data_IF_664958577350
#
_entry.id   IF_664958577350
#
_cell.length_a   1.000
_cell.length_b   1.000
_cell.length_c   1.000
_cell.angle_alpha   90.00
_cell.angle_beta   90.00
_cell.angle_gamma   90.00
#
_symmetry.space_group_name_H-M   'P 1'
#
loop_
_entity.id
_entity.type
_entity.pdbx_description
1 polymer ?
#
# COMPACT_ATOMS: atom_id res chain seq x y z
N UNK A 1 9.78 -22.08 5.58
CA UNK A 1 10.54 -20.73 5.61
C UNK A 1 10.06 -20.14 7.15
N UNK A 2 10.98 -20.43 8.59
CA UNK A 2 10.54 -19.65 9.48
C UNK A 2 12.07 -19.45 10.37
N UNK A 3 13.26 -19.06 9.94
CA UNK A 3 14.78 -19.36 10.87
C UNK A 3 14.56 -18.58 11.95
N UNK A 4 14.32 -17.56 11.82
CA UNK A 4 14.59 -16.31 13.73
C UNK A 4 13.36 -15.89 14.23
N UNK A 5 12.07 -16.35 13.54
CA UNK A 5 10.63 -15.85 14.44
C UNK A 5 10.08 -17.05 15.15
N UNK A 6 9.68 -17.12 15.42
CA UNK A 6 8.60 -18.38 16.84
C UNK A 6 7.43 -18.13 16.29
N UNK A 7 6.97 -16.46 16.37
CA UNK A 7 5.52 -16.87 16.24
C UNK A 7 4.89 -16.88 14.97
N UNK A 8 3.58 -16.75 14.57
CA UNK A 8 3.08 -16.94 13.31
C UNK A 8 2.94 -15.21 13.02
N UNK A 9 3.80 -14.78 11.35
CA UNK A 9 3.85 -13.95 10.68
C UNK A 9 2.31 -13.03 10.51
N UNK A 10 1.72 -14.14 10.08
CA UNK A 10 0.03 -13.84 9.45
C UNK A 10 -0.69 -13.28 10.74
N UNK A 11 -0.24 -13.25 12.04
CA UNK A 11 -1.09 -12.81 12.83
C UNK A 11 -0.73 -11.67 13.15
N UNK A 12 0.49 -11.01 12.29
CA UNK A 12 1.17 -9.24 12.78
C UNK A 12 -0.22 -8.38 12.45
N UNK A 13 -0.71 -7.93 12.82
CA UNK A 13 -1.65 -6.54 12.47
C UNK A 13 -1.14 -5.82 10.87
N UNK A 14 -1.84 -5.95 9.76
CA UNK A 14 -1.30 -5.40 8.51
C UNK A 14 -2.72 -4.74 7.95
N UNK A 15 -2.17 -3.63 7.06
CA UNK A 15 -3.59 -2.69 6.49
C UNK A 15 -3.17 -2.13 5.45
N UNK A 16 -4.01 -3.20 4.09
CA UNK A 16 -3.93 -2.62 2.99
C UNK A 16 -4.95 -1.75 2.21
N UNK A 17 -4.32 -0.73 2.01
CA UNK A 17 -5.03 0.57 1.61
C UNK A 17 -5.63 0.33 0.33
N UNK A 18 -5.05 -0.50 -0.60
CA UNK A 18 -5.87 -0.78 -1.76
C UNK A 18 -6.93 -1.96 -1.61
N UNK A 19 -7.04 -2.92 -0.76
CA UNK A 19 -7.73 -3.46 -0.29
C UNK A 19 -9.13 -3.02 0.16
N UNK A 20 -8.67 -1.99 1.45
CA UNK A 20 -10.03 -1.27 1.54
C UNK A 20 -10.40 -0.54 0.98
N UNK A 21 -10.01 0.08 0.05
CA UNK A 21 -10.67 0.82 -1.43
C UNK A 21 -11.38 -0.11 -1.93
N UNK A 22 -10.58 -1.18 -2.62
CA UNK A 22 -11.54 -2.12 -2.99
C UNK A 22 -12.97 -2.81 -2.53
N UNK A 23 -12.79 -3.20 -1.42
CA UNK A 23 -13.85 -3.03 -0.73
C UNK A 23 -15.01 -2.06 -0.42
N UNK A 24 -14.75 -1.02 -0.35
CA UNK A 24 -15.56 0.39 -0.86
C UNK A 24 -16.43 0.38 -2.03
N UNK A 25 -15.58 0.31 -3.48
CA UNK A 25 -15.86 0.91 -4.67
C UNK A 25 -16.20 -0.52 -5.32
N UNK A 26 -16.31 -1.75 -4.97
CA UNK A 26 -16.02 -2.96 -5.84
C UNK A 26 -15.44 -2.83 -6.67
N UNK A 27 -14.37 -2.87 -6.75
CA UNK A 27 -13.19 -3.21 -8.11
C UNK A 27 -11.90 -2.28 -7.46
N UNK A 28 -10.70 -3.11 -7.99
CA UNK A 28 -9.68 -2.52 -7.49
C UNK A 28 -9.47 -1.23 -8.38
N UNK A 29 -8.95 -0.25 -7.29
CA UNK A 29 -7.92 1.20 -7.68
C UNK A 29 -6.40 1.03 -8.27
N UNK A 30 -5.95 1.60 -9.37
CA UNK A 30 -4.60 1.54 -9.63
C UNK A 30 -3.92 2.53 -8.29
N UNK A 31 -2.67 2.24 -7.67
CA UNK A 31 -2.25 2.96 -6.97
C UNK A 31 -1.86 4.67 -7.57
N UNK A 32 -1.46 4.83 -8.90
CA UNK A 32 -0.94 6.01 -9.45
C UNK A 32 -2.54 6.84 -9.29
N UNK A 33 -3.58 6.26 -9.54
CA UNK A 33 -4.64 6.97 -9.54
C UNK A 33 -5.34 7.88 -8.05
N UNK A 34 -5.18 6.93 -7.01
CA UNK A 34 -5.25 7.41 -5.79
C UNK A 34 -3.73 8.46 -5.50
N UNK A 35 -2.74 8.24 -6.02
CA UNK A 35 -1.52 9.41 -5.96
C UNK A 35 -2.09 10.28 -6.15
N UNK A 36 -2.50 10.42 -7.79
CA UNK A 36 -2.85 11.88 -8.39
C UNK A 36 -3.96 12.48 -7.82
N UNK A 37 -4.83 12.13 -7.55
CA UNK A 37 -6.16 12.86 -7.17
C UNK A 37 -5.92 13.39 -5.73
N UNK A 38 -5.06 12.27 -4.84
CA UNK A 38 -4.76 12.31 -3.17
C UNK A 38 -3.87 13.39 -2.86
N UNK A 39 -2.25 12.55 -3.50
CA UNK A 39 -1.40 13.63 -3.08
C UNK A 39 -0.84 14.55 -4.26
N UNK A 40 -1.53 14.34 -5.56
CA UNK A 40 -1.26 15.78 -6.30
C UNK A 40 0.27 15.06 -7.01
N UNK A 41 0.76 13.33 -6.77
CA UNK A 41 1.85 13.22 -7.38
C UNK A 41 1.60 12.15 -8.29
N UNK A 42 1.86 11.96 -9.41
CA UNK A 42 1.85 10.84 -10.47
C UNK A 42 3.27 10.12 -10.13
N UNK A 43 2.82 8.79 -10.81
CA UNK A 43 4.22 7.83 -10.61
C UNK A 43 5.00 8.17 -11.94
N UNK A 44 5.93 7.78 -12.02
CA UNK A 44 6.54 8.38 -12.64
C UNK A 44 7.41 6.82 -13.97
N UNK A 45 6.10 5.97 -13.92
CA UNK A 45 6.26 4.49 -15.13
C UNK A 45 5.28 3.85 -14.78
N UNK A 46 5.20 2.24 -15.49
CA UNK A 46 4.34 1.31 -15.56
C UNK A 46 4.66 0.13 -14.82
N UNK A 47 4.28 -0.56 -14.04
CA UNK A 47 4.22 -1.97 -13.59
C UNK A 47 4.65 -2.71 -14.73
N UNK A 48 4.89 -2.55 -16.14
CA UNK A 48 5.57 -3.34 -17.21
C UNK A 48 7.22 -2.95 -17.00
N UNK A 49 7.50 -1.63 -16.67
CA UNK A 49 8.57 -0.70 -16.71
C UNK A 49 9.43 -1.32 -15.89
N UNK A 50 9.12 -1.96 -14.63
CA UNK A 50 9.77 -2.85 -13.35
C UNK A 50 10.65 -4.53 -14.28
N UNK A 51 9.61 -4.78 -14.96
CA UNK A 51 10.09 -6.10 -16.14
C UNK A 51 11.13 -6.29 -16.73
N UNK A 52 10.95 -4.70 -17.56
CA UNK A 52 11.60 -4.46 -18.13
C UNK A 52 13.39 -4.17 -17.97
N UNK A 53 13.51 -3.67 -16.69
CA UNK A 53 14.63 -2.81 -15.67
C UNK A 53 15.21 -4.22 -15.61
N UNK A 54 14.18 -5.07 -14.98
CA UNK A 54 15.04 -6.01 -14.50
C UNK A 54 15.46 -7.37 -15.11
N UNK A 55 15.14 -7.41 -16.45
CA UNK A 55 15.22 -8.17 -17.62
C UNK A 55 16.92 -7.60 -18.11
N UNK A 56 16.90 -5.93 -18.30
CA UNK A 56 17.99 -5.57 -19.02
C UNK A 56 19.30 -5.02 -17.75
N UNK A 57 18.96 -5.83 -16.49
CA UNK A 57 19.89 -5.66 -15.69
C UNK A 57 19.64 -4.35 -15.35
N UNK A 58 19.01 -3.31 -15.50
CA UNK A 58 18.89 -1.63 -15.14
C UNK A 58 18.79 -1.77 -13.55
N UNK A 59 19.30 -1.65 -12.22
CA UNK A 59 19.41 -2.19 -11.46
C UNK A 59 18.90 -0.86 -10.80
N UNK A 60 19.73 0.33 -10.47
CA UNK A 60 19.39 1.70 -10.66
C UNK A 60 17.89 2.19 -10.85
N UNK A 61 17.50 1.42 -11.72
CA UNK A 61 16.02 2.09 -12.07
C UNK A 61 15.07 1.24 -11.58
N UNK A 62 15.38 0.03 -11.08
CA UNK A 62 14.15 -0.90 -10.66
C UNK A 62 14.48 -0.02 -9.02
N UNK A 63 15.24 -0.32 -8.40
CA UNK A 63 15.08 0.20 -7.17
C UNK A 63 14.58 1.51 -6.97
N UNK A 64 14.65 2.76 -8.30
CA UNK A 64 13.85 3.73 -7.96
C UNK A 64 12.46 3.80 -8.06
N UNK A 65 12.29 2.87 -8.93
CA UNK A 65 10.67 2.31 -8.82
C UNK A 65 9.94 2.10 -8.15
N UNK A 66 11.13 0.59 -7.14
CA UNK A 66 10.00 0.50 -6.28
C UNK A 66 10.01 1.34 -4.99
N UNK A 67 11.12 2.03 -4.59
CA UNK A 67 11.11 3.16 -3.91
C UNK A 67 10.32 4.06 -3.90
N UNK A 68 9.93 4.47 -5.26
CA UNK A 68 9.08 5.31 -5.35
C UNK A 68 7.85 4.92 -4.96
N UNK A 69 7.30 3.35 -5.34
CA UNK A 69 5.83 2.88 -4.60
C UNK A 69 5.82 2.87 -3.31
N UNK A 70 7.07 2.68 -2.62
CA UNK A 70 6.80 2.74 -1.11
C UNK A 70 6.55 4.42 -0.27
N UNK A 71 7.22 5.02 -1.19
CA UNK A 71 7.15 6.42 -0.94
C UNK A 71 5.68 6.79 -0.57
N UNK A 72 5.19 6.81 -2.11
CA UNK A 72 4.00 7.10 -2.07
C UNK A 72 2.54 6.24 -1.39
N UNK A 73 3.10 4.73 -1.34
CA UNK A 73 2.29 4.09 -0.21
C UNK A 73 2.41 4.88 1.10
N UNK A 74 3.43 5.14 1.58
CA UNK A 74 3.45 5.83 2.96
C UNK A 74 2.87 7.06 2.93
N UNK A 75 3.22 7.89 1.68
CA UNK A 75 1.87 9.40 2.04
C UNK A 75 0.78 9.12 1.77
N UNK A 76 0.18 8.34 1.27
CA UNK A 76 -1.07 7.93 1.60
C UNK A 76 -1.88 7.40 2.28
N UNK A 77 -0.76 6.50 3.17
CA UNK A 77 -1.29 6.12 4.48
C UNK A 77 -0.93 7.15 5.58
N UNK A 78 -0.60 8.25 5.31
CA UNK A 78 -0.21 9.30 6.32
C UNK A 78 -1.28 10.49 6.21
N UNK A 79 -1.71 10.94 4.73
CA UNK A 79 -2.67 11.26 4.24
C UNK A 79 -4.14 10.95 4.66
N UNK A 80 -4.33 9.92 4.69
CA UNK A 80 -5.61 9.08 4.79
C UNK A 80 -5.67 8.95 6.60
N UNK A 81 -4.66 8.39 7.52
CA UNK A 81 -4.96 8.82 8.88
C UNK A 81 -5.19 10.25 9.24
N UNK A 82 -4.68 11.37 8.56
CA UNK A 82 -5.17 12.70 8.84
C UNK A 82 -6.45 13.35 8.08
N UNK A 83 -6.78 12.70 6.98
CA UNK A 83 -8.35 13.35 6.58
C UNK A 83 -9.38 12.37 6.94
N UNK A 84 -9.16 10.96 6.88
CA UNK A 84 -10.09 10.14 6.55
C UNK A 84 -10.37 9.38 5.34
N UNK A 85 -10.27 10.24 4.53
CA UNK A 85 -10.45 10.04 2.70
C UNK A 85 -8.93 10.02 1.78
N UNK A 86 -9.39 8.95 0.80
CA UNK A 86 -8.43 9.15 -0.18
C UNK A 86 -9.38 9.33 -1.31
N UNK A 87 -9.26 9.70 -2.36
CA UNK A 87 -9.23 10.58 -3.61
C UNK A 87 -8.78 9.80 -5.07
N UNK A 88 -9.83 9.50 -6.13
CA UNK A 88 -9.25 9.36 -7.18
C UNK A 88 -10.34 9.36 -8.51
N UNK A 89 -9.88 9.35 -9.66
CA UNK A 89 -11.14 9.20 -11.02
C UNK A 89 -11.39 7.98 -11.42
N UNK A 90 -12.62 7.69 -11.43
CA UNK A 90 -13.41 6.58 -12.07
C UNK A 90 -13.39 6.35 -13.58
N UNK A 91 -13.58 5.53 -13.93
CA UNK A 91 -13.72 5.17 -15.78
C UNK A 91 -14.04 6.20 -16.37
N UNK A 92 -15.22 6.95 -15.64
CA UNK A 92 -15.86 8.10 -16.20
C UNK A 92 -15.16 9.15 -16.24
N UNK A 93 -14.01 9.41 -15.51
CA UNK A 93 -13.19 10.75 -15.56
C UNK A 93 -13.81 11.71 -13.43
N UNK A 94 -14.77 11.14 -13.53
CA UNK A 94 -15.31 11.38 -12.19
C UNK A 94 -14.76 11.03 -10.85
N UNK A 95 -14.65 12.73 -10.20
CA UNK A 95 -14.23 12.74 -8.46
C UNK A 95 -14.54 11.55 -7.61
N UNK A 96 -13.75 10.57 -7.45
CA UNK A 96 -14.39 9.72 -6.27
C UNK A 96 -13.70 10.13 -4.73
N UNK A 97 -14.67 10.16 -4.02
CA UNK A 97 -13.71 9.76 -2.67
C UNK A 97 -14.43 8.81 -1.83
N UNK A 98 -13.36 8.55 -1.04
CA UNK A 98 -13.48 6.84 -0.60
C UNK A 98 -13.06 7.34 1.35
N UNK A 99 -13.99 6.98 2.05
CA UNK A 99 -13.93 6.88 3.53
C UNK A 99 -13.17 5.52 3.71
N UNK A 100 -11.61 5.84 4.55
CA UNK A 100 -10.98 4.76 5.00
C UNK A 100 -10.82 4.45 6.28
N UNK A 101 -11.54 3.78 6.77
CA UNK A 101 -11.10 4.05 8.56
C UNK A 101 -9.14 2.99 8.40
N UNK A 102 -8.42 4.16 8.99
CA UNK A 102 -6.79 3.38 9.47
C UNK A 102 -6.67 3.66 10.90
N UNK A 103 -7.59 3.20 11.75
CA UNK A 103 -7.75 3.02 13.01
C UNK A 103 -7.34 1.29 13.75
N UNK A 104 -6.41 1.27 14.06
CA UNK A 104 -6.10 -0.11 14.10
C UNK A 104 -7.28 -0.74 15.64
N UNK A 105 -7.18 -1.57 14.72
CA UNK A 105 -8.28 -2.72 15.66
C UNK A 105 -7.26 -3.90 16.02
N UNK A 106 -6.70 -3.68 17.79
CA UNK A 106 -6.75 -4.58 18.46
C UNK A 106 -7.48 -5.93 18.15
N UNK A 107 -6.35 -6.85 17.58
CA UNK A 107 -6.77 -8.30 17.79
C UNK A 107 -6.45 -8.96 18.63
N UNK A 108 -7.19 -9.45 20.01
CA UNK A 108 -6.67 -10.23 21.28
C UNK A 108 -5.67 -11.37 20.75
N UNK A 109 -3.87 -11.02 21.60
CA UNK A 109 -2.81 -11.39 21.15
C UNK A 109 -3.08 -12.96 21.56
N UNK A 110 -3.13 -14.00 21.24
CA UNK A 110 -2.61 -15.03 21.70
C UNK A 110 -1.02 -14.77 21.97
N UNK A 111 -0.50 -14.61 22.79
CA UNK A 111 0.78 -14.05 23.02
C UNK A 111 1.57 -15.42 22.88
N UNK A 112 2.85 -14.97 22.02
CA UNK A 112 3.32 -16.40 21.54
C UNK A 112 4.80 -15.85 22.88
N UNK A 113 4.70 -16.66 23.60
CA UNK A 113 6.16 -16.60 24.87
C UNK A 113 7.29 -16.88 24.07
N UNK A 114 8.22 -15.73 23.86
CA UNK A 114 9.52 -15.40 23.54
C UNK A 114 10.11 -15.12 25.14
N UNK A 115 10.55 -16.62 25.93
CA UNK A 115 10.82 -16.01 26.75
C UNK A 115 12.33 -16.18 26.62
N UNK A 116 13.02 -15.63 26.82
CA UNK A 116 14.91 -14.77 27.27
C UNK A 116 14.73 -15.79 28.49
N UNK A 117 15.37 -17.11 28.57
CA UNK A 117 15.59 -17.61 29.80
C UNK A 117 17.19 -18.13 29.38
#
# INVERSE_FOLDING_TARGET
LKPYYLGDLLTLPNFDILQEVEKKVGYRVKLDALAKETLGVQKGGSGLDAITYYHNGEWDKLTKYCLQDVTITKDLYEYGLKNGELRFKNKWNELVRVSVNFEYQEKKDSGVQVTLF
#
